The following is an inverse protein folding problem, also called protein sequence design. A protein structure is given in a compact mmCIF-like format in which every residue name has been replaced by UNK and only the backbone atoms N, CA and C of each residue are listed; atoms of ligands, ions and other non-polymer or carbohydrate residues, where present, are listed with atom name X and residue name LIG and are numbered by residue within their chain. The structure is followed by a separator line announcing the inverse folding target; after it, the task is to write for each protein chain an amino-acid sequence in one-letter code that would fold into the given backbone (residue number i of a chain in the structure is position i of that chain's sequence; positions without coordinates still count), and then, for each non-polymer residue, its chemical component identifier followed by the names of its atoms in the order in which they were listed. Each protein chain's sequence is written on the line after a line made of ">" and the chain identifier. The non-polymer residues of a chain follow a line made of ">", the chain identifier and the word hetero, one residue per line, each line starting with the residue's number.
data_IF_737913127792
#
_entry.id   IF_737913127792
#
_cell.length_a   1.000
_cell.length_b   1.000
_cell.length_c   1.000
_cell.angle_alpha   90.00
_cell.angle_beta   90.00
_cell.angle_gamma   90.00
#
_symmetry.space_group_name_H-M   'P 1'
#
loop_
_entity.id
_entity.type
_entity.pdbx_description
1 polymer ?
#
# COMPACT_ATOMS: atom_id res chain seq x y z
N UNK A 1 18.20 7.16 -2.55
CA UNK A 1 16.55 7.25 -3.11
C UNK A 1 15.40 7.01 -2.05
N UNK A 2 14.16 7.93 -2.06
CA UNK A 2 14.14 7.99 -1.05
C UNK A 2 12.94 6.55 -1.28
N UNK A 3 12.56 6.25 -2.35
CA UNK A 3 11.76 4.92 -2.92
C UNK A 3 12.11 3.29 -2.10
N UNK A 4 13.39 3.74 -1.86
CA UNK A 4 14.54 2.06 -1.33
C UNK A 4 13.99 2.48 0.17
N UNK A 5 13.99 2.91 0.86
CA UNK A 5 14.18 3.53 2.22
C UNK A 5 12.83 3.80 2.63
N UNK A 6 12.07 3.96 1.96
CA UNK A 6 11.01 4.97 2.62
C UNK A 6 9.11 3.57 2.29
N UNK A 7 8.47 3.71 2.94
CA UNK A 7 6.59 3.03 2.75
C UNK A 7 6.28 3.78 1.70
N UNK A 8 5.28 3.47 1.21
CA UNK A 8 3.69 3.48 0.37
C UNK A 8 2.74 3.57 1.65
N UNK A 9 2.04 4.20 1.14
CA UNK A 9 0.77 4.81 1.74
C UNK A 9 -0.14 3.84 1.00
N UNK A 10 -1.15 2.94 1.74
CA UNK A 10 -2.31 2.04 1.09
C UNK A 10 -3.37 2.30 2.02
N UNK A 11 -4.11 3.12 1.20
CA UNK A 11 -5.45 3.40 2.20
C UNK A 11 -6.75 2.53 2.05
N UNK A 12 -7.15 2.21 3.20
CA UNK A 12 -8.09 1.20 3.38
C UNK A 12 -9.62 1.33 3.79
N UNK A 13 -9.73 3.08 4.51
CA UNK A 13 -10.54 4.11 5.03
C UNK A 13 -10.48 4.79 4.61
N UNK A 14 -11.88 5.44 4.24
CA UNK A 14 -11.75 7.09 4.06
C UNK A 14 -13.18 7.74 4.35
N UNK A 15 -13.06 8.85 5.18
CA UNK A 15 -14.45 9.12 5.84
C UNK A 15 -15.11 8.38 5.95
N UNK A 16 -15.15 7.47 7.35
CA UNK A 16 -16.26 6.55 7.47
C UNK A 16 -16.39 5.42 6.69
N UNK A 17 -15.65 5.24 5.56
CA UNK A 17 -16.14 4.49 4.56
C UNK A 17 -15.09 3.40 4.37
N UNK A 18 -15.15 1.35 3.61
CA UNK A 18 -14.08 1.41 3.24
C UNK A 18 -13.51 1.96 1.89
N UNK A 19 -12.90 2.07 1.95
CA UNK A 19 -12.23 2.36 0.38
C UNK A 19 -10.77 1.83 0.03
N UNK A 20 -10.11 2.31 -1.48
CA UNK A 20 -8.53 2.15 -1.47
C UNK A 20 -8.65 0.15 -1.43
N UNK A 21 -7.73 -0.23 -0.91
CA UNK A 21 -7.29 -1.68 -0.53
C UNK A 21 -8.61 -2.49 -0.40
N UNK A 22 -9.17 -2.05 1.15
CA UNK A 22 -10.59 -2.30 1.24
C UNK A 22 -11.72 -2.98 0.12
N UNK A 23 -11.77 -1.93 -0.89
CA UNK A 23 -13.29 -1.62 -1.74
C UNK A 23 -12.55 -2.09 -2.92
N UNK A 24 -11.32 -2.39 -3.76
CA UNK A 24 -11.10 -2.43 -4.91
C UNK A 24 -11.04 -3.94 -5.50
N UNK A 25 -11.83 -3.78 -7.06
CA UNK A 25 -12.30 -4.88 -7.50
C UNK A 25 -11.08 -4.93 -8.64
N UNK A 26 -9.56 -4.26 -9.10
CA UNK A 26 -8.94 -4.50 -9.75
C UNK A 26 -7.84 -5.71 -9.24
N UNK A 27 -7.61 -6.46 -10.31
CA UNK A 27 -6.57 -7.64 -9.42
C UNK A 27 -5.06 -7.35 -9.26
N UNK A 28 -4.66 -6.10 -9.81
CA UNK A 28 -3.20 -5.26 -9.79
C UNK A 28 -3.45 -4.42 -9.08
N UNK A 29 -1.93 -3.66 -8.48
CA UNK A 29 -1.70 -2.31 -8.33
C UNK A 29 -0.54 -2.19 -8.62
N UNK A 30 -0.41 -1.16 -9.46
CA UNK A 30 1.28 -0.28 -9.71
C UNK A 30 1.06 0.42 -8.70
N UNK A 31 2.59 0.47 -8.48
CA UNK A 31 3.39 1.62 -7.51
C UNK A 31 4.47 2.39 -8.30
N UNK A 32 4.45 3.44 -8.73
CA UNK A 32 5.04 4.61 -9.29
C UNK A 32 6.29 4.54 -8.30
N UNK A 33 7.64 3.95 -8.19
CA UNK A 33 8.80 4.69 -7.72
C UNK A 33 9.11 5.44 -7.88
N UNK A 34 9.80 5.66 -9.01
CA UNK A 34 10.12 6.61 -9.54
C UNK A 34 10.43 6.51 -11.29
N UNK A 35 10.77 7.48 -11.75
CA UNK A 35 10.60 7.49 -13.73
C UNK A 35 10.91 6.36 -14.22
N UNK A 36 11.69 5.27 -13.68
CA UNK A 36 11.83 4.47 -14.03
C UNK A 36 11.33 2.94 -13.58
N UNK A 37 11.17 3.43 -12.27
CA UNK A 37 10.66 1.80 -11.59
C UNK A 37 9.18 1.73 -11.37
N UNK A 38 8.38 0.85 -11.96
CA UNK A 38 7.52 0.49 -11.70
C UNK A 38 6.87 -0.84 -11.06
N UNK A 39 6.33 -1.01 -9.86
CA UNK A 39 5.95 -2.43 -9.21
C UNK A 39 4.85 -3.01 -9.29
N UNK A 40 4.36 -4.10 -9.78
CA UNK A 40 3.06 -4.12 -10.38
C UNK A 40 2.93 -5.25 -9.01
N UNK A 41 2.00 -5.11 -8.69
CA UNK A 41 1.40 -6.29 -7.16
C UNK A 41 0.45 -6.94 -7.46
N UNK A 42 0.23 -8.22 -7.44
CA UNK A 42 -1.72 -9.04 -7.47
C UNK A 42 -1.91 -8.73 -5.96
N UNK A 43 -3.10 -7.85 -6.18
CA UNK A 43 -4.08 -7.97 -5.24
C UNK A 43 -4.35 -8.22 -3.64
N UNK A 44 -4.14 -9.87 -4.61
CA UNK A 44 -4.53 -10.83 -3.22
C UNK A 44 -2.99 -10.25 -2.67
N UNK A 45 -1.77 -10.31 -2.73
CA UNK A 45 -0.72 -10.21 -2.10
C UNK A 45 -0.88 -8.89 -1.35
N UNK A 46 -0.96 -7.54 -2.18
CA UNK A 46 -1.23 -6.45 -1.41
C UNK A 46 -1.79 -6.62 -0.19
N UNK A 47 -2.93 -7.11 -0.67
CA UNK A 47 -3.85 -7.57 0.66
C UNK A 47 -3.70 -8.00 1.73
N UNK A 48 -2.54 -9.26 1.90
CA UNK A 48 -2.19 -9.92 3.14
C UNK A 48 -0.90 -8.65 3.64
N UNK A 49 -0.10 -7.84 2.49
CA UNK A 49 0.92 -7.20 3.30
C UNK A 49 0.45 -5.85 4.40
N UNK A 50 -1.07 -5.78 3.28
CA UNK A 50 -1.34 -4.48 4.45
C UNK A 50 -2.26 -4.76 5.73
N UNK A 51 -2.91 -6.24 5.72
CA UNK A 51 -3.13 -6.98 6.91
C UNK A 51 -2.15 -6.98 8.03
N UNK A 52 -0.87 -7.23 7.59
CA UNK A 52 0.49 -7.86 8.25
C UNK A 52 0.63 -6.23 9.10
N UNK A 53 0.84 -5.32 8.02
CA UNK A 53 1.17 -3.91 8.56
C UNK A 53 0.42 -3.35 9.54
N UNK A 54 -0.98 -3.55 9.15
CA UNK A 54 -1.98 -2.92 10.43
C UNK A 54 -1.71 -3.66 11.63
N UNK A 55 -1.53 -5.29 11.91
CA UNK A 55 -1.23 -5.97 12.96
C UNK A 55 0.05 -5.67 13.45
N UNK A 56 0.69 -5.06 12.82
CA UNK A 56 1.99 -4.51 12.98
C UNK A 56 2.30 -2.92 13.66
N UNK A 57 0.87 -2.40 13.79
CA UNK A 57 0.79 -1.24 13.77
C UNK A 57 1.28 0.41 13.08
N UNK A 58 1.29 -0.21 12.21
CA UNK A 58 2.44 0.80 11.00
C UNK A 58 0.82 1.34 10.43
N UNK A 59 0.15 1.90 10.73
CA UNK A 59 -0.94 2.43 10.32
C UNK A 59 -0.93 4.13 10.54
N UNK A 60 -1.47 4.53 9.23
CA UNK A 60 -1.18 6.68 8.80
C UNK A 60 -2.35 6.92 8.64
N UNK A 61 -2.57 8.49 9.25
CA UNK A 61 -3.39 8.96 8.52
C UNK A 61 -3.20 9.81 7.13
N UNK A 62 -3.89 9.98 6.18
CA UNK A 62 -3.38 11.09 5.55
C UNK A 62 -4.82 11.73 4.90
N UNK A 63 -4.69 12.62 3.48
CA UNK A 63 -5.46 13.36 2.68
C UNK A 63 -6.32 14.44 3.93
N UNK A 64 -7.08 15.50 3.34
CA UNK A 64 -7.40 16.26 4.07
C UNK A 64 -7.93 16.27 5.65
N UNK A 65 -7.12 16.96 6.76
CA UNK A 65 -7.37 16.53 8.24
C UNK A 65 -7.77 15.26 8.30
N UNK A 66 -6.65 14.32 7.91
CA UNK A 66 -6.22 12.78 8.50
C UNK A 66 -7.56 12.33 7.99
N UNK A 67 -8.83 12.33 6.78
CA UNK A 67 -9.89 11.92 6.43
C UNK A 67 -9.66 10.06 6.19
N UNK A 68 -8.22 10.17 5.47
CA UNK A 68 -8.00 8.95 5.37
C UNK A 68 -7.27 7.96 6.02
N UNK A 69 -7.29 6.87 6.46
CA UNK A 69 -6.56 5.70 6.98
C UNK A 69 -5.95 4.76 5.90
N UNK A 70 -5.04 4.33 6.68
CA UNK A 70 -4.11 2.98 5.35
C UNK A 70 -3.04 2.97 6.60
N UNK A 71 -2.22 1.90 5.60
CA UNK A 71 -1.42 1.24 6.51
C UNK A 71 0.38 1.80 5.81
N UNK A 72 1.21 1.91 6.44
CA UNK A 72 2.83 1.92 5.68
C UNK A 72 3.12 0.31 5.30
N UNK A 73 3.47 0.05 4.14
CA UNK A 73 4.19 -1.01 3.81
C UNK A 73 5.43 -0.50 2.97
N UNK A 74 6.36 -1.18 3.24
CA UNK A 74 7.98 -0.93 3.57
C UNK A 74 8.02 -1.35 2.01
N UNK A 75 8.88 -0.25 1.40
CA UNK A 75 8.77 -0.51 -0.36
C UNK A 75 9.72 -1.68 -0.48
N UNK A 76 11.09 -2.32 0.47
CA UNK A 76 11.92 -3.56 0.15
C UNK A 76 10.67 -4.54 -0.11
N UNK A 77 10.09 -4.46 1.15
CA UNK A 77 8.94 -5.73 1.15
C UNK A 77 7.82 -5.91 0.13
N UNK A 78 7.68 -4.58 -0.27
CA UNK A 78 6.82 -4.61 -1.53
C UNK A 78 7.20 -5.37 -2.64
N UNK A 79 8.36 -4.66 -2.83
CA UNK A 79 9.35 -4.94 -4.18
C UNK A 79 9.86 -6.55 -4.26
N UNK A 80 9.85 -7.25 -3.11
CA UNK A 80 10.84 -8.26 -2.71
C UNK A 80 9.39 -9.27 -2.95
N UNK A 81 7.99 -9.22 -3.07
CA UNK A 81 6.92 -10.09 -3.03
C UNK A 81 6.32 -9.77 -4.38
N UNK A 82 6.51 -8.34 -5.64
CA UNK A 82 5.86 -8.68 -6.51
C UNK A 82 7.38 -8.88 -7.15
N UNK A 83 8.22 -9.48 -6.81
CA UNK A 83 9.56 -10.37 -7.80
C UNK A 83 9.14 -11.68 -7.91
N UNK A 84 8.65 -12.12 -6.77
CA UNK A 84 8.72 -13.54 -6.00
C UNK A 84 7.13 -13.93 -6.60
N UNK A 85 6.24 -12.95 -7.48
CA UNK A 85 5.00 -13.59 -8.10
C UNK A 85 5.62 -13.75 -9.78
#
# INVERSE_FOLDING_TARGET
>A
MASQTGNVFVEFFCRNKPSGIATTQAQYWAFILNEETVVLLPTVKLKILARQAYKEGRRARGGDKGASQGVLINVERLVRDAISS
#
